data_IF_857077335050
#
_entry.id   IF_857077335050
#
_cell.length_a   1.000
_cell.length_b   1.000
_cell.length_c   1.000
_cell.angle_alpha   90.00
_cell.angle_beta   90.00
_cell.angle_gamma   90.00
#
_symmetry.space_group_name_H-M   'P 1'
#
loop_
_entity.id
_entity.type
_entity.pdbx_description
1 polymer ?
#
# COMPACT_ATOMS: atom_id res chain seq x y z
N UNK A 1 39.31 30.67 -33.28
CA UNK A 1 38.25 30.55 -31.98
C UNK A 1 37.07 29.93 -31.94
N UNK A 2 36.10 29.09 -32.69
CA UNK A 2 35.30 28.69 -33.10
C UNK A 2 35.54 26.94 -32.10
N UNK A 3 36.90 26.21 -32.09
CA UNK A 3 36.71 24.83 -31.25
C UNK A 3 36.76 25.56 -29.90
N UNK A 4 36.99 26.26 -29.00
CA UNK A 4 36.66 26.81 -27.76
C UNK A 4 35.32 26.34 -27.19
N UNK A 5 34.83 27.31 -27.82
CA UNK A 5 33.01 27.39 -27.49
C UNK A 5 32.05 26.36 -27.79
N UNK A 6 32.99 25.08 -28.82
CA UNK A 6 31.91 23.81 -29.12
C UNK A 6 32.41 22.91 -27.97
N UNK A 7 33.54 23.51 -27.55
CA UNK A 7 33.99 22.38 -25.95
C UNK A 7 33.30 22.52 -24.81
N UNK A 8 33.28 23.74 -24.66
CA UNK A 8 32.52 24.47 -22.98
C UNK A 8 30.72 23.79 -22.91
N UNK A 9 30.42 23.67 -24.87
CA UNK A 9 28.84 23.61 -25.08
C UNK A 9 28.63 22.02 -24.60
N UNK A 10 29.83 21.12 -25.55
CA UNK A 10 29.51 20.06 -25.26
C UNK A 10 29.96 19.38 -23.55
N UNK A 11 30.72 20.35 -22.70
CA UNK A 11 31.11 20.08 -21.44
C UNK A 11 29.54 19.92 -20.39
N UNK A 12 29.15 21.89 -20.64
CA UNK A 12 27.37 22.08 -20.42
C UNK A 12 26.79 20.45 -20.34
N UNK A 13 26.36 20.12 -21.57
CA UNK A 13 25.46 19.35 -21.79
C UNK A 13 25.97 17.68 -21.04
N UNK A 14 27.34 17.17 -20.78
CA UNK A 14 27.68 16.07 -19.85
C UNK A 14 27.13 16.45 -18.41
N UNK A 15 27.45 17.60 -18.38
CA UNK A 15 27.05 17.80 -16.68
C UNK A 15 25.51 17.71 -16.89
N UNK A 16 24.76 17.74 -17.85
CA UNK A 16 23.12 18.07 -17.38
C UNK A 16 22.67 16.71 -17.65
N UNK A 17 23.10 16.37 -18.16
CA UNK A 17 23.20 14.60 -18.60
C UNK A 17 23.35 13.75 -17.47
N UNK A 18 24.68 14.14 -16.73
CA UNK A 18 25.22 13.48 -15.39
C UNK A 18 24.19 13.80 -14.11
N UNK A 19 23.67 15.36 -14.06
CA UNK A 19 22.45 15.53 -13.00
C UNK A 19 21.76 14.62 -13.47
N UNK A 20 21.23 14.73 -14.54
CA UNK A 20 19.38 14.24 -14.61
C UNK A 20 19.44 12.53 -14.31
N UNK A 21 20.72 11.96 -14.78
CA UNK A 21 20.99 10.51 -14.72
C UNK A 21 21.09 10.35 -12.77
N UNK A 22 21.89 10.91 -12.22
CA UNK A 22 21.92 10.65 -10.78
C UNK A 22 20.55 11.25 -10.14
N UNK A 23 19.74 12.00 -10.38
CA UNK A 23 18.29 12.79 -10.40
C UNK A 23 17.63 11.35 -10.66
N UNK A 24 17.67 10.66 -11.79
CA UNK A 24 16.64 9.83 -11.62
C UNK A 24 16.75 8.45 -11.21
N UNK A 25 18.08 7.92 -10.84
CA UNK A 25 18.84 7.37 -10.04
C UNK A 25 18.40 7.20 -8.64
N UNK A 26 18.34 8.97 -7.93
CA UNK A 26 17.90 9.11 -6.62
C UNK A 26 16.56 8.77 -6.76
N UNK A 27 15.85 9.25 -7.41
CA UNK A 27 14.18 9.56 -7.30
C UNK A 27 13.47 7.70 -7.45
N UNK A 28 14.31 7.28 -8.00
CA UNK A 28 14.30 5.12 -8.28
C UNK A 28 14.59 4.55 -7.47
N UNK A 29 15.96 4.84 -6.37
CA UNK A 29 16.05 4.43 -4.99
C UNK A 29 15.10 4.54 -4.03
N UNK A 30 15.28 6.00 -3.47
CA UNK A 30 14.90 6.60 -2.33
C UNK A 30 13.31 6.70 -2.51
N UNK A 31 12.47 7.12 -3.47
CA UNK A 31 11.14 7.65 -3.64
C UNK A 31 10.36 7.13 -4.01
N UNK A 32 10.43 6.14 -5.23
CA UNK A 32 9.59 4.75 -5.84
C UNK A 32 10.12 3.21 -6.08
N UNK A 33 9.24 2.37 -5.25
CA UNK A 33 9.54 1.26 -5.44
C UNK A 33 8.55 0.53 -6.77
N UNK A 34 9.17 -0.47 -7.06
CA UNK A 34 7.74 -1.07 -7.85
C UNK A 34 7.52 -2.50 -7.17
N UNK A 35 6.34 -3.00 -7.11
CA UNK A 35 5.75 -3.97 -5.93
C UNK A 35 4.73 -5.00 -7.17
N UNK A 36 4.65 -6.35 -7.23
CA UNK A 36 4.23 -7.34 -7.69
C UNK A 36 3.43 -7.65 -6.45
N UNK A 37 1.78 -7.78 -7.26
CA UNK A 37 1.21 -8.77 -6.17
C UNK A 37 1.18 -10.19 -6.10
N UNK A 38 1.42 -10.84 -5.36
CA UNK A 38 0.98 -11.82 -5.23
C UNK A 38 -0.01 -12.44 -4.33
N UNK A 39 -0.92 -13.39 -4.60
CA UNK A 39 -2.22 -14.17 -4.13
C UNK A 39 -3.25 -13.15 -4.15
N UNK A 40 -3.91 -13.38 -3.59
CA UNK A 40 -5.52 -13.20 -3.69
C UNK A 40 -5.75 -12.46 -2.89
N UNK A 41 -5.11 -11.56 -1.41
CA UNK A 41 -5.45 -11.55 -0.45
C UNK A 41 -6.55 -10.10 0.12
N UNK A 42 -6.20 -9.18 -1.57
CA UNK A 42 -6.20 -8.21 -1.87
C UNK A 42 -7.62 -7.91 -2.67
N UNK A 43 -8.12 -9.13 -3.33
CA UNK A 43 -9.09 -9.19 -4.58
C UNK A 43 -10.51 -8.37 -3.05
N UNK A 44 -11.47 -7.40 -4.21
CA UNK A 44 -11.11 -7.33 -5.49
C UNK A 44 -10.31 -5.82 -5.41
N UNK A 45 -9.80 -5.04 -4.58
CA UNK A 45 -8.80 -4.32 -5.45
C UNK A 45 -7.32 -4.74 -6.29
N UNK A 46 -7.01 -5.66 -5.56
CA UNK A 46 -5.67 -5.89 -6.57
C UNK A 46 -5.54 -7.36 -6.29
N UNK A 47 -5.11 -7.86 -7.47
CA UNK A 47 -4.88 -8.97 -8.18
C UNK A 47 -3.59 -9.62 -8.43
N UNK A 48 -3.59 -10.64 -8.38
CA UNK A 48 -1.61 -11.82 -8.43
C UNK A 48 -1.52 -11.46 -9.89
N UNK A 49 -0.23 -10.75 -9.29
CA UNK A 49 0.28 -10.63 -10.99
C UNK A 49 0.09 -8.99 -11.23
N UNK A 50 -0.46 -8.07 -10.81
CA UNK A 50 -0.56 -6.66 -10.84
C UNK A 50 0.30 -6.26 -10.05
N UNK A 51 0.73 -5.08 -10.96
CA UNK A 51 1.77 -4.37 -10.72
C UNK A 51 2.19 -2.69 -10.23
N UNK A 52 2.31 -2.37 -8.85
CA UNK A 52 1.95 -1.25 -8.13
C UNK A 52 3.53 -0.65 -8.18
N UNK A 53 3.14 1.13 -8.38
CA UNK A 53 4.27 1.78 -7.76
C UNK A 53 3.78 2.22 -6.51
N UNK A 54 5.11 1.97 -5.27
CA UNK A 54 5.49 1.93 -3.50
C UNK A 54 5.54 3.27 -3.67
N UNK A 55 5.00 4.33 -3.21
CA UNK A 55 5.59 5.53 -2.16
C UNK A 55 6.18 5.01 -1.24
N UNK A 56 7.89 5.64 -1.26
CA UNK A 56 7.87 5.13 -0.09
C UNK A 56 8.41 6.52 0.73
N UNK A 57 8.18 7.61 -0.02
CA UNK A 57 8.19 8.96 0.51
C UNK A 57 7.29 9.52 1.59
N UNK A 58 6.00 9.29 1.26
CA UNK A 58 5.02 9.55 2.34
C UNK A 58 5.04 9.23 3.37
N UNK A 59 5.46 7.96 4.04
CA UNK A 59 5.70 7.77 5.44
C UNK A 59 7.22 8.11 5.59
N UNK A 60 8.01 8.38 5.12
CA UNK A 60 9.57 9.22 5.99
C UNK A 60 8.77 10.68 6.55
N UNK A 61 7.81 11.34 6.05
CA UNK A 61 7.22 12.84 6.75
C UNK A 61 5.66 12.74 7.27
N UNK A 62 4.83 11.80 6.76
CA UNK A 62 4.11 11.48 7.42
C UNK A 62 3.53 10.40 8.25
N UNK A 63 2.58 10.17 8.63
CA UNK A 63 1.86 9.03 9.17
C UNK A 63 0.70 7.62 8.47
N UNK A 64 0.57 7.18 8.69
CA UNK A 64 -0.32 6.13 7.95
C UNK A 64 -1.52 6.91 8.14
N UNK A 65 -2.31 6.86 7.28
CA UNK A 65 -3.68 7.00 7.13
C UNK A 65 -4.74 5.81 7.09
N UNK A 66 -6.17 5.92 7.57
CA UNK A 66 -7.49 4.78 7.46
C UNK A 66 -7.54 4.27 6.36
N UNK A 67 -7.60 3.03 5.80
CA UNK A 67 -7.64 3.26 4.71
C UNK A 67 -6.11 3.00 3.80
N UNK A 68 -5.61 3.50 3.79
CA UNK A 68 -4.20 3.65 3.47
C UNK A 68 -4.23 2.23 2.90
N UNK A 69 -3.95 1.79 1.41
CA UNK A 69 -2.73 0.61 1.17
C UNK A 69 -1.39 0.86 1.53
N UNK A 70 -0.85 -0.44 1.95
CA UNK A 70 0.38 -0.60 1.94
C UNK A 70 1.14 -1.39 1.93
N UNK A 71 2.35 -1.55 1.69
CA UNK A 71 3.26 -2.62 1.56
C UNK A 71 4.43 -2.61 2.80
N UNK A 72 4.18 -3.91 3.59
CA UNK A 72 5.32 -3.80 4.61
C UNK A 72 5.88 -5.06 5.01
N UNK A 73 7.32 -5.10 5.24
CA UNK A 73 8.42 -6.68 5.29
C UNK A 73 7.36 -7.22 6.86
N UNK A 74 6.34 -8.85 5.91
CA UNK A 74 5.81 -9.23 6.89
C UNK A 74 7.14 -10.59 8.04
N UNK A 75 7.72 -11.14 6.85
CA UNK A 75 8.71 -11.92 7.10
C UNK A 75 9.99 -11.18 6.71
N UNK A 76 10.86 -12.13 7.06
CA UNK A 76 12.45 -11.83 6.76
C UNK A 76 12.85 -11.87 4.79
N UNK A 77 11.52 -12.88 4.43
CA UNK A 77 11.54 -12.93 2.21
C UNK A 77 10.40 -12.25 1.95
N UNK A 78 9.38 -12.02 2.49
CA UNK A 78 7.87 -11.44 2.32
C UNK A 78 7.53 -10.56 2.35
N UNK A 79 6.82 -9.82 1.51
CA UNK A 79 6.21 -8.65 1.64
C UNK A 79 5.15 -8.47 1.33
N UNK A 80 3.55 -8.15 2.16
CA UNK A 80 2.61 -7.94 2.18
C UNK A 80 2.15 -6.48 1.45
N UNK A 81 1.15 -7.07 0.77
CA UNK A 81 -0.02 -5.61 0.51
C UNK A 81 -1.16 -5.67 1.86
N UNK A 82 -2.00 -4.75 2.46
CA UNK A 82 -2.56 -5.17 3.11
C UNK A 82 -3.47 -3.31 3.35
N UNK A 83 -4.62 -3.48 3.63
CA UNK A 83 -5.17 -2.00 4.19
C UNK A 83 -5.43 -2.13 5.46
N UNK A 84 -5.21 -0.43 5.74
CA UNK A 84 -4.92 -0.12 7.15
C UNK A 84 -6.26 0.12 7.77
N UNK A 85 -6.31 -0.82 8.68
CA UNK A 85 -8.15 -0.50 9.16
C UNK A 85 -8.03 0.28 10.68
N UNK A 86 -6.93 -0.06 11.61
CA UNK A 86 -6.72 0.48 12.89
C UNK A 86 -5.39 1.65 12.71
N UNK A 87 -5.36 2.91 13.65
CA UNK A 87 -4.57 3.77 14.00
C UNK A 87 -4.28 3.82 15.28
N UNK A 88 -3.08 3.78 15.85
CA UNK A 88 -2.36 3.82 17.68
C UNK A 88 -3.47 4.84 18.16
N UNK A 89 -3.85 3.47 19.18
CA UNK A 89 -4.75 3.71 20.04
C UNK A 89 -6.28 3.64 20.00
N UNK A 90 -6.70 3.33 18.72
CA UNK A 90 -7.81 2.28 17.99
C UNK A 90 -8.16 1.44 18.96
N UNK A 91 -9.44 0.61 19.29
CA UNK A 91 -9.79 -1.04 19.78
C UNK A 91 -10.60 -0.83 18.31
N UNK A 92 -10.59 -2.55 18.14
CA UNK A 92 -11.07 -2.52 16.73
C UNK A 92 -12.06 -3.94 16.94
N UNK A 93 -13.28 -3.95 16.56
CA UNK A 93 -14.53 -5.05 16.58
C UNK A 93 -15.16 -5.11 15.39
N UNK A 94 -15.13 -6.08 14.99
CA UNK A 94 -16.43 -6.53 13.94
C UNK A 94 -17.54 -7.48 14.29
N UNK A 95 -18.72 -7.21 14.46
CA UNK A 95 -19.51 -7.52 14.85
C UNK A 95 -20.49 -7.94 13.76
N UNK A 96 -21.33 -8.76 12.94
CA UNK A 96 -22.52 -9.38 11.89
C UNK A 96 -22.04 -8.11 10.75
N UNK A 97 -20.18 -8.24 10.45
CA UNK A 97 -19.84 -7.80 9.33
C UNK A 97 -19.79 -6.64 8.78
N UNK A 98 -20.63 -5.61 10.65
CA UNK A 98 -19.77 -3.55 10.14
C UNK A 98 -18.81 -4.14 11.08
N UNK A 99 -17.69 -2.51 11.04
CA UNK A 99 -16.46 -2.49 11.84
C UNK A 99 -16.99 -1.27 12.92
N UNK A 100 -16.43 -1.40 13.75
CA UNK A 100 -16.21 -0.52 14.51
C UNK A 100 -15.28 -0.22 15.07
N UNK A 101 -14.43 0.73 15.37
CA UNK A 101 -13.47 1.64 15.58
C UNK A 101 -13.61 2.46 16.94
N UNK A 102 -13.30 2.24 18.27
CA UNK A 102 -13.39 2.99 19.32
C UNK A 102 -15.00 3.37 19.76
N UNK A 103 -15.73 1.79 19.50
CA UNK A 103 -17.44 2.14 19.10
C UNK A 103 -18.19 2.46 18.57
N UNK A 104 -17.24 3.46 17.10
CA UNK A 104 -18.16 4.13 16.26
C UNK A 104 -18.21 2.75 14.75
N UNK A 105 -19.64 2.78 14.01
CA UNK A 105 -19.21 2.06 13.08
C UNK A 105 -18.70 3.16 11.91
N UNK A 106 -17.95 2.33 11.23
CA UNK A 106 -17.25 2.99 10.41
C UNK A 106 -17.52 2.00 8.48
N UNK A 107 -17.80 3.01 8.00
CA UNK A 107 -18.41 2.48 6.38
C UNK A 107 -16.99 1.96 5.71
N UNK A 108 -17.02 0.87 4.75
CA UNK A 108 -16.05 -0.15 3.99
C UNK A 108 -16.54 -0.09 3.17
N UNK A 109 -16.75 1.26 2.08
CA UNK A 109 -17.19 1.70 0.57
C UNK A 109 -16.45 0.75 -0.30
N UNK A 110 -15.48 0.63 -0.02
CA UNK A 110 -14.36 -0.31 -1.24
C UNK A 110 -14.68 -1.79 -0.98
N UNK A 111 -15.57 -2.70 0.22
CA UNK A 111 -15.94 -3.75 -0.30
C UNK A 111 -17.68 -3.92 -0.43
N UNK A 112 -17.94 -2.79 -0.62
CA UNK A 112 -19.62 -3.10 -1.23
C UNK A 112 -19.88 -3.64 -2.10
N UNK A 113 -19.08 -4.00 -3.10
CA UNK A 113 -18.80 -4.99 -4.33
C UNK A 113 -18.71 -6.65 -3.68
N UNK A 114 -17.43 -6.87 -3.29
CA UNK A 114 -16.86 -7.96 -2.88
C UNK A 114 -17.93 -8.20 -1.87
N UNK A 115 -18.85 -7.86 -0.63
CA UNK A 115 -19.83 -8.32 0.41
C UNK A 115 -20.99 -9.04 -0.92
N UNK A 116 -22.02 -8.22 -1.85
CA UNK A 116 -22.31 -8.14 -2.41
C UNK A 116 -22.81 -9.77 -3.46
N UNK A 117 -21.29 -9.77 -3.57
CA UNK A 117 -20.95 -11.09 -4.50
C UNK A 117 -20.82 -11.81 -3.69
N UNK A 118 -20.57 -12.05 -2.48
CA UNK A 118 -20.05 -13.02 -1.77
C UNK A 118 -21.03 -13.63 -1.17
N UNK A 119 -21.09 -15.08 -1.58
CA UNK A 119 -22.25 -16.84 -1.25
C UNK A 119 -21.80 -17.03 -0.04
N UNK A 120 -21.11 -16.67 0.75
CA UNK A 120 -21.27 -16.84 2.69
C UNK A 120 -22.37 -16.15 3.37
N UNK A 121 -22.25 -16.65 4.68
CA UNK A 121 -23.39 -16.06 5.88
C UNK A 121 -22.41 -14.33 5.84
N UNK A 122 -21.80 -14.57 6.34
CA UNK A 122 -21.17 -12.87 6.43
C UNK A 122 -19.64 -13.05 5.76
N UNK A 123 -18.95 -12.04 5.45
CA UNK A 123 -17.52 -11.45 4.52
C UNK A 123 -16.34 -11.26 5.36
N UNK A 124 -16.94 -10.58 6.62
CA UNK A 124 -16.08 -10.30 7.50
C UNK A 124 -16.48 -11.35 9.07
N UNK A 125 -15.74 -12.30 9.19
CA UNK A 125 -16.42 -13.03 10.45
C UNK A 125 -15.89 -11.67 11.79
N UNK A 126 -17.35 -12.26 12.89
CA UNK A 126 -16.75 -11.51 13.74
C UNK A 126 -15.36 -11.84 14.90
N UNK A 127 -14.88 -10.23 15.16
CA UNK A 127 -13.25 -10.69 15.77
C UNK A 127 -13.36 -9.68 16.40
N UNK A 128 -12.87 -9.05 17.81
CA UNK A 128 -12.56 -8.32 18.21
C UNK A 128 -10.95 -8.06 18.61
N UNK A 129 -10.28 -6.84 18.46
CA UNK A 129 -8.59 -6.67 19.33
C UNK A 129 -9.48 -6.24 20.33
N UNK A 130 -8.76 -6.85 21.51
CA UNK A 130 -9.67 -7.32 22.94
C UNK A 130 -8.13 -5.85 22.91
N UNK A 131 -7.07 -5.71 23.08
CA UNK A 131 -6.09 -4.26 23.18
C UNK A 131 -6.45 -3.27 21.98
N UNK A 132 -5.71 -1.91 22.57
CA UNK A 132 -5.73 -1.33 21.38
C UNK A 132 -4.76 -1.11 20.70
N UNK A 133 -4.37 -0.43 19.51
CA UNK A 133 -3.72 -0.57 18.43
C UNK A 133 -2.44 0.42 19.25
N UNK A 134 -1.10 -0.45 19.41
CA UNK A 134 0.08 0.01 20.02
C UNK A 134 0.83 1.63 19.22
N UNK A 135 1.09 2.22 19.66
CA UNK A 135 1.72 3.42 19.65
C UNK A 135 3.06 2.56 18.47
N UNK A 136 2.76 3.64 17.20
CA UNK A 136 3.94 3.48 16.29
C UNK A 136 3.49 1.71 15.28
N UNK A 137 1.89 1.51 15.39
CA UNK A 137 1.64 0.00 14.67
C UNK A 137 0.59 0.17 14.01
N UNK A 138 0.53 0.04 13.01
CA UNK A 138 -0.99 -0.05 11.91
C UNK A 138 -1.89 -1.67 12.62
N UNK A 139 -3.05 -1.62 12.19
CA UNK A 139 -3.28 -2.83 12.19
C UNK A 139 -4.38 -2.83 10.75
N UNK A 140 -4.03 -4.02 10.35
CA UNK A 140 -4.06 -3.87 8.69
C UNK A 140 -4.94 -5.11 8.12
N UNK A 141 -5.82 -5.16 7.64
CA UNK A 141 -6.34 -6.24 6.99
C UNK A 141 -6.51 -6.23 5.43
N UNK A 142 -6.41 -7.40 5.13
CA UNK A 142 -6.67 -7.73 3.08
C UNK A 142 -8.66 -7.43 2.96
N UNK A 143 -8.59 -7.49 1.75
CA UNK A 143 -9.80 -6.85 1.00
C UNK A 143 -10.56 -8.12 1.20
N UNK A 144 -9.74 -9.06 0.68
CA UNK A 144 -10.35 -10.24 0.36
C UNK A 144 -10.41 -10.73 2.22
N UNK A 145 -11.87 -10.32 3.10
CA UNK A 145 -11.29 -10.94 4.33
C UNK A 145 -11.39 -12.31 4.98
N UNK A 146 -12.38 -13.19 3.86
CA UNK A 146 -12.53 -14.79 4.17
C UNK A 146 -11.11 -15.32 3.75
N UNK A 147 -10.08 -15.02 3.34
CA UNK A 147 -8.96 -15.72 3.07
C UNK A 147 -7.87 -14.80 3.42
N UNK A 148 -7.69 -13.93 4.18
CA UNK A 148 -6.54 -12.93 4.24
C UNK A 148 -5.93 -13.22 5.39
N UNK A 149 -4.23 -13.57 5.57
CA UNK A 149 -3.98 -13.40 6.47
C UNK A 149 -3.21 -12.30 6.69
N UNK A 150 -3.77 -11.33 8.16
CA UNK A 150 -3.97 -10.56 8.50
C UNK A 150 -3.62 -9.79 9.72
N UNK A 151 -3.80 -8.89 10.41
CA UNK A 151 -3.44 -8.28 11.82
C UNK A 151 -4.26 -9.24 12.87
N UNK A 152 -5.57 -10.01 12.26
CA UNK A 152 -6.47 -10.62 13.06
C UNK A 152 -5.58 -11.99 13.29
N UNK A 153 -4.93 -12.39 12.83
CA UNK A 153 -3.71 -13.67 13.46
C UNK A 153 -2.09 -13.01 13.58
N UNK A 154 -1.74 -12.30 12.61
CA UNK A 154 -0.29 -11.68 12.86
C UNK A 154 -0.23 -10.77 14.13
N UNK A 155 -0.77 -10.11 14.28
CA UNK A 155 -1.50 -8.72 15.55
C UNK A 155 -0.72 -7.54 14.70
N UNK A 156 -1.04 -6.40 15.24
CA UNK A 156 -0.73 -5.07 14.97
C UNK A 156 1.14 -4.95 13.80
N UNK A 157 0.98 -4.29 13.11
CA UNK A 157 2.29 -4.15 12.42
C UNK A 157 2.68 -2.94 12.76
N UNK A 158 4.23 -2.99 12.97
CA UNK A 158 5.04 -1.85 13.44
C UNK A 158 5.44 -0.79 12.23
N UNK A 159 5.23 0.30 12.25
CA UNK A 159 5.24 1.01 11.08
C UNK A 159 6.96 1.01 10.56
N UNK A 160 7.67 0.47 11.14
CA UNK A 160 9.30 1.04 10.75
C UNK A 160 9.11 -0.69 9.74
N UNK A 161 8.36 -0.94 9.68
CA UNK A 161 8.18 -2.42 8.66
C UNK A 161 7.37 -2.20 7.21
N UNK A 162 6.95 -0.43 7.19
CA UNK A 162 6.23 -0.27 6.22
C UNK A 162 7.24 0.38 5.39
N UNK A 163 7.09 -0.26 4.48
CA UNK A 163 7.79 -0.13 3.08
C UNK A 163 7.54 1.20 2.37
N UNK A 164 5.78 1.13 1.72
CA UNK A 164 5.06 2.44 1.86
C UNK A 164 4.15 2.76 1.06
N UNK A 165 2.98 3.66 0.80
CA UNK A 165 2.09 3.62 0.17
C UNK A 165 1.86 3.04 -1.08
N UNK A 166 1.08 2.21 -1.18
CA UNK A 166 0.82 1.90 -2.69
C UNK A 166 -0.12 3.65 -3.41
N UNK A 167 0.57 3.24 -4.13
CA UNK A 167 0.13 4.69 -5.56
C UNK A 167 -0.61 4.03 -6.29
N UNK A 168 -0.03 3.70 -7.97
CA UNK A 168 -0.72 3.91 -8.92
C UNK A 168 -0.56 2.40 -9.36
N UNK A 169 -1.42 1.72 -10.05
CA UNK A 169 -1.12 0.55 -10.56
C UNK A 169 -0.90 0.47 -12.25
N UNK A 170 0.22 0.38 -12.57
CA UNK A 170 0.69 0.31 -14.00
C UNK A 170 1.18 -1.04 -14.50
N UNK A 171 0.63 -2.31 -14.00
CA UNK A 171 0.26 -3.50 -14.95
C UNK A 171 -0.67 -3.92 -14.57
N UNK A 172 -1.68 -4.93 -14.88
CA UNK A 172 -1.89 -4.70 -16.63
C UNK A 172 -2.90 -2.84 -16.59
N UNK A 173 -1.83 -2.34 -17.52
CA UNK A 173 -2.62 -1.05 -18.49
C UNK A 173 -4.40 -1.34 -18.51
N UNK A 174 -4.65 -0.18 -18.17
CA UNK A 174 -6.51 -0.23 -17.74
C UNK A 174 -6.69 -0.17 -19.46
N UNK A 175 -7.91 -1.65 -19.54
CA UNK A 175 -8.32 -1.18 -21.04
C UNK A 175 -8.89 0.06 -21.09
N UNK A 176 -8.20 0.25 -22.35
CA UNK A 176 -9.44 1.64 -22.64
C UNK A 176 -10.20 0.99 -23.35
N UNK A 177 -11.76 0.74 -23.11
CA UNK A 177 -12.96 0.25 -24.06
C UNK A 177 -13.06 1.34 -24.78
N UNK A 178 -12.38 1.31 -25.80
CA UNK A 178 -12.98 2.35 -27.35
C UNK A 178 -14.46 1.67 -27.51
N UNK A 179 -15.56 2.56 -26.98
CA UNK A 179 -16.46 2.31 -27.73
C UNK A 179 -16.93 3.11 -28.70
#
# INVERSE_FOLDING_TARGET
MAGAKRKSEFWGWVKTVAIAFILAVAIRTFVIERFEVQGASMVPTAHDGEHFIIDKWSYQFGEPERFDLIVFQATEEDRYIKRVIGLPGDTIRFENDILYIKGEQIEEPYLQEAKAAYSGSVYTEDFSFEETVPENHVFVMGDNRPISLDSRAIGPVSEDKIIGKVGLRFWPLPEFDVQ
#
